data_IF_912097974544
#
_entry.id   IF_912097974544
#
_cell.length_a   1.000
_cell.length_b   1.000
_cell.length_c   1.000
_cell.angle_alpha   90.00
_cell.angle_beta   90.00
_cell.angle_gamma   90.00
#
_symmetry.space_group_name_H-M   'P 1'
#
loop_
_entity.id
_entity.type
_entity.pdbx_description
1 polymer ?
#
# COMPACT_ATOMS: atom_id res chain seq x y z
N UNK A 1 -31.87 -16.59 -7.57
CA UNK A 1 -30.57 -17.24 -7.37
C UNK A 1 -30.05 -18.31 -9.04
N UNK A 2 -30.93 -18.24 -10.23
CA UNK A 2 -30.18 -19.23 -11.16
C UNK A 2 -29.65 -17.52 -11.81
N UNK A 3 -29.50 -17.66 -13.33
CA UNK A 3 -28.48 -17.15 -14.37
C UNK A 3 -27.18 -16.97 -13.69
N UNK A 4 -26.91 -16.16 -12.49
CA UNK A 4 -25.58 -15.44 -11.98
C UNK A 4 -24.84 -16.75 -11.84
N UNK A 5 -25.60 -17.71 -10.82
CA UNK A 5 -24.80 -18.99 -10.38
C UNK A 5 -24.04 -19.80 -11.84
N UNK A 6 -25.14 -19.77 -12.81
CA UNK A 6 -24.57 -20.79 -13.80
C UNK A 6 -23.34 -20.34 -14.42
N UNK A 7 -23.57 -18.78 -14.93
CA UNK A 7 -22.12 -17.90 -15.18
C UNK A 7 -20.76 -18.23 -14.33
N UNK A 8 -21.34 -17.66 -12.94
CA UNK A 8 -19.52 -18.22 -12.59
C UNK A 8 -19.35 -19.81 -12.96
N UNK A 9 -20.20 -20.74 -12.87
CA UNK A 9 -19.93 -22.55 -13.12
C UNK A 9 -18.87 -22.37 -14.24
N UNK A 10 -20.22 -21.91 -15.20
CA UNK A 10 -19.64 -22.31 -16.51
C UNK A 10 -18.23 -21.46 -17.11
N UNK A 11 -18.37 -20.20 -16.17
CA UNK A 11 -16.80 -19.97 -16.30
C UNK A 11 -15.48 -20.52 -15.65
N UNK A 12 -15.99 -20.63 -13.96
CA UNK A 12 -14.71 -21.68 -13.60
C UNK A 12 -14.35 -22.82 -14.40
N UNK A 13 -15.18 -23.41 -15.15
CA UNK A 13 -15.01 -24.46 -16.08
C UNK A 13 -14.06 -23.93 -17.02
N UNK A 14 -14.96 -23.00 -17.85
CA UNK A 14 -14.17 -22.48 -19.16
C UNK A 14 -12.76 -21.99 -18.61
N UNK A 15 -12.30 -21.23 -17.52
CA UNK A 15 -11.01 -20.80 -17.36
C UNK A 15 -10.16 -22.14 -17.09
N UNK A 16 -10.90 -23.14 -16.13
CA UNK A 16 -9.91 -24.44 -15.71
C UNK A 16 -9.39 -24.98 -17.20
N UNK A 17 -10.29 -25.20 -17.90
CA UNK A 17 -10.21 -26.16 -19.52
C UNK A 17 -9.27 -25.14 -20.29
N UNK A 18 -9.20 -23.53 -20.16
CA UNK A 18 -8.19 -22.73 -20.60
C UNK A 18 -6.65 -23.19 -20.43
N UNK A 19 -6.64 -22.69 -19.04
CA UNK A 19 -5.50 -22.89 -18.11
C UNK A 19 -4.71 -24.56 -18.09
N UNK A 20 -5.46 -25.15 -18.44
CA UNK A 20 -5.23 -26.62 -18.55
C UNK A 20 -4.24 -26.98 -19.77
N UNK A 21 -5.29 -26.55 -20.91
CA UNK A 21 -4.68 -26.47 -22.30
C UNK A 21 -3.65 -25.36 -22.13
N UNK A 22 -3.64 -24.65 -21.89
CA UNK A 22 -2.62 -23.52 -22.24
C UNK A 22 -0.70 -24.49 -21.20
N UNK A 23 -1.12 -24.49 -20.11
CA UNK A 23 0.06 -25.31 -19.13
C UNK A 23 0.27 -26.70 -19.90
N UNK A 24 -0.54 -27.08 -20.71
CA UNK A 24 -0.25 -28.73 -21.31
C UNK A 24 1.04 -28.07 -22.43
N UNK A 25 0.80 -26.98 -23.42
CA UNK A 25 1.43 -26.54 -24.52
C UNK A 25 2.77 -26.00 -24.17
N UNK A 26 2.97 -25.46 -23.08
CA UNK A 26 4.57 -25.03 -22.49
C UNK A 26 5.45 -26.40 -22.37
N UNK A 27 6.82 -25.75 -22.69
CA UNK A 27 7.83 -26.08 -22.28
C UNK A 27 7.32 -27.24 -20.80
N UNK A 28 8.10 -28.36 -20.08
CA UNK A 28 7.47 -28.99 -18.85
C UNK A 28 8.49 -28.07 -18.24
N UNK A 29 7.99 -27.69 -17.07
CA UNK A 29 8.63 -26.56 -16.21
C UNK A 29 9.16 -27.54 -15.11
N UNK A 30 10.23 -27.24 -14.41
CA UNK A 30 10.73 -27.93 -12.79
C UNK A 30 9.89 -27.83 -12.05
N UNK A 31 9.27 -26.12 -11.65
CA UNK A 31 8.53 -25.52 -10.61
C UNK A 31 7.55 -25.23 -11.26
N UNK A 32 6.42 -25.00 -10.49
CA UNK A 32 5.34 -23.72 -10.67
C UNK A 32 5.11 -22.94 -9.83
N UNK A 33 5.09 -21.59 -9.85
CA UNK A 33 4.88 -21.00 -8.55
C UNK A 33 3.61 -20.63 -9.04
N UNK A 34 2.68 -20.21 -7.88
CA UNK A 34 1.28 -19.86 -8.27
C UNK A 34 1.07 -18.83 -7.08
N UNK A 35 0.53 -17.74 -7.55
CA UNK A 35 0.28 -16.66 -6.03
C UNK A 35 -0.92 -16.67 -6.28
N UNK A 36 -1.58 -16.80 -4.59
CA UNK A 36 -3.03 -16.47 -4.36
C UNK A 36 -3.37 -15.27 -3.77
N UNK A 37 -4.66 -14.84 -4.16
CA UNK A 37 -5.12 -15.10 -4.95
C UNK A 37 -4.88 -14.69 -6.59
N UNK A 38 -5.90 -14.93 -7.38
CA UNK A 38 -7.09 -15.97 -7.74
C UNK A 38 -6.77 -17.30 -7.29
N UNK A 39 -7.13 -17.87 -6.58
CA UNK A 39 -6.83 -19.42 -6.13
C UNK A 39 -7.35 -20.44 -7.42
N UNK A 40 -8.98 -20.01 -7.05
CA UNK A 40 -9.80 -20.54 -8.00
C UNK A 40 -9.76 -20.40 -9.32
N UNK A 41 -9.64 -21.54 -10.42
CA UNK A 41 -9.71 -22.84 -10.57
C UNK A 41 -8.02 -23.34 -10.54
N UNK A 42 -7.09 -21.97 -10.43
CA UNK A 42 -5.50 -22.22 -10.72
C UNK A 42 -4.82 -23.00 -9.50
N UNK A 43 -5.10 -23.42 -9.02
CA UNK A 43 -4.38 -23.92 -7.74
C UNK A 43 -4.47 -25.33 -7.99
N UNK A 44 -6.35 -25.77 -8.49
CA UNK A 44 -6.36 -27.33 -8.91
C UNK A 44 -5.70 -27.75 -10.19
N UNK A 45 -5.98 -26.74 -11.11
CA UNK A 45 -5.06 -27.00 -12.54
C UNK A 45 -3.82 -26.97 -12.35
N UNK A 46 -2.78 -25.80 -11.65
CA UNK A 46 -1.34 -26.34 -11.43
C UNK A 46 -0.97 -27.80 -10.79
N UNK A 47 -1.89 -28.21 -9.89
CA UNK A 47 -1.50 -29.54 -8.71
C UNK A 47 -1.71 -30.23 -10.51
N UNK A 48 -2.80 -30.54 -10.92
CA UNK A 48 -2.95 -31.95 -11.72
C UNK A 48 -2.04 -31.79 -12.82
N UNK A 49 -1.51 -30.64 -13.39
CA UNK A 49 -0.16 -30.14 -14.26
C UNK A 49 0.95 -30.64 -13.55
N UNK A 50 1.37 -30.22 -12.31
CA UNK A 50 2.54 -30.75 -11.58
C UNK A 50 2.53 -32.22 -11.61
N UNK A 51 1.05 -33.39 -11.22
CA UNK A 51 1.46 -34.40 -11.20
C UNK A 51 1.85 -35.11 -12.41
N UNK A 52 1.35 -34.59 -13.88
CA UNK A 52 1.18 -34.93 -14.81
C UNK A 52 2.74 -34.81 -15.77
N UNK A 53 3.24 -33.45 -15.12
CA UNK A 53 4.67 -33.48 -15.76
C UNK A 53 5.53 -34.02 -14.88
N UNK A 54 5.67 -34.61 -13.62
CA UNK A 54 6.42 -34.69 -13.01
C UNK A 54 7.14 -33.01 -12.03
N UNK A 55 6.66 -32.21 -12.07
CA UNK A 55 7.19 -31.19 -11.56
C UNK A 55 6.29 -30.81 -9.99
N UNK A 56 7.17 -29.41 -9.46
CA UNK A 56 6.51 -29.50 -8.36
C UNK A 56 6.13 -28.08 -8.06
N UNK A 57 4.75 -27.67 -7.01
CA UNK A 57 4.08 -26.60 -7.33
C UNK A 57 4.02 -25.87 -5.46
N UNK A 58 4.30 -24.60 -6.12
CA UNK A 58 4.54 -23.99 -4.83
C UNK A 58 3.60 -22.66 -4.82
N UNK A 59 2.75 -22.39 -3.73
CA UNK A 59 2.12 -21.54 -3.94
C UNK A 59 2.10 -20.65 -2.80
N UNK A 60 2.34 -18.98 -3.21
CA UNK A 60 2.69 -17.75 -2.61
C UNK A 60 1.16 -17.31 -2.14
N UNK A 61 1.03 -17.16 -0.81
CA UNK A 61 -0.24 -16.76 -0.01
C UNK A 61 0.31 -15.64 0.00
N UNK A 62 -0.81 -14.73 -0.45
CA UNK A 62 -0.94 -13.27 -0.40
C UNK A 62 -2.50 -12.85 0.36
N UNK A 63 -3.01 -13.42 -0.09
CA UNK A 63 -4.03 -13.49 0.61
C UNK A 63 -5.63 -14.50 0.54
N UNK A 64 -6.25 -14.62 1.02
CA UNK A 64 -7.60 -16.02 0.79
C UNK A 64 -8.07 -15.81 -0.26
N UNK A 65 -8.66 -15.81 -1.48
CA UNK A 65 -9.61 -15.46 -2.35
C UNK A 65 -11.10 -15.89 -2.07
N UNK A 66 -11.19 -16.58 -1.02
CA UNK A 66 -12.83 -16.63 -0.13
C UNK A 66 -12.93 -15.35 0.51
N UNK A 67 -11.75 -14.65 1.31
CA UNK A 67 -12.25 -13.60 2.12
C UNK A 67 -12.49 -12.47 1.44
N UNK A 68 -11.83 -12.36 0.19
CA UNK A 68 -12.04 -11.02 -0.77
C UNK A 68 -13.42 -11.06 -1.43
N UNK A 69 -13.93 -12.66 -1.50
CA UNK A 69 -15.68 -13.02 -2.12
C UNK A 69 -16.47 -12.16 -1.14
N UNK A 70 -16.10 -13.01 0.01
CA UNK A 70 -16.80 -12.10 1.18
C UNK A 70 -17.32 -11.31 1.26
N UNK A 71 -16.21 -10.14 0.91
CA UNK A 71 -16.76 -8.58 0.90
C UNK A 71 -18.08 -8.07 0.06
N UNK A 72 -18.14 -9.04 -0.78
CA UNK A 72 -18.77 -9.17 -1.80
C UNK A 72 -20.54 -9.56 -1.64
N UNK A 73 -20.48 -10.82 -1.07
CA UNK A 73 -21.46 -12.34 -1.14
C UNK A 73 -21.70 -12.12 0.55
N UNK A 74 -20.69 -11.67 1.12
CA UNK A 74 -21.03 -12.32 2.84
C UNK A 74 -20.39 -13.60 3.33
N UNK A 75 -20.10 -13.87 4.61
CA UNK A 75 -18.86 -14.69 4.83
C UNK A 75 -19.90 -16.03 5.12
N UNK A 76 -21.36 -16.20 4.84
CA UNK A 76 -22.11 -17.20 4.99
C UNK A 76 -22.53 -17.65 3.75
N UNK A 77 -22.37 -17.08 2.75
CA UNK A 77 -22.65 -17.74 1.39
C UNK A 77 -22.15 -18.97 0.56
N UNK A 78 -23.39 -19.47 0.52
CA UNK A 78 -22.28 -21.25 0.19
C UNK A 78 -21.40 -20.92 -1.04
N UNK A 79 -21.16 -19.82 -1.80
CA UNK A 79 -20.15 -19.76 -2.57
C UNK A 79 -18.81 -19.57 -1.85
N UNK A 80 -18.65 -18.43 -0.85
CA UNK A 80 -17.56 -18.65 0.11
C UNK A 80 -17.14 -19.74 0.58
N UNK A 81 -18.09 -20.30 1.29
CA UNK A 81 -17.65 -21.53 2.07
C UNK A 81 -17.00 -23.20 0.97
N UNK A 82 -17.72 -22.53 -0.18
CA UNK A 82 -17.28 -23.66 -1.20
C UNK A 82 -15.87 -23.25 -1.66
N UNK A 83 -16.00 -21.46 -1.76
CA UNK A 83 -14.02 -21.32 -2.32
C UNK A 83 -13.50 -21.68 -1.22
N UNK A 84 -13.64 -21.74 0.02
CA UNK A 84 -12.89 -21.84 1.26
C UNK A 84 -12.56 -22.99 1.68
N UNK A 85 -13.31 -24.48 1.44
CA UNK A 85 -12.96 -25.63 1.29
C UNK A 85 -12.09 -25.70 0.19
N UNK A 86 -12.32 -25.42 -0.89
CA UNK A 86 -11.52 -25.40 -1.86
C UNK A 86 -10.00 -24.82 -1.93
N UNK A 87 -9.74 -23.76 -1.25
CA UNK A 87 -8.34 -23.35 -1.03
C UNK A 87 -7.55 -24.44 -0.21
N UNK A 88 -8.40 -24.49 0.81
CA UNK A 88 -8.03 -24.92 1.96
C UNK A 88 -7.95 -26.78 1.36
N UNK A 89 -8.41 -27.54 0.71
CA UNK A 89 -8.25 -28.68 0.54
C UNK A 89 -6.93 -28.76 -0.64
N UNK A 90 -7.09 -27.78 -1.59
CA UNK A 90 -5.79 -28.08 -3.11
C UNK A 90 -4.67 -27.03 -2.65
N UNK A 91 -4.57 -26.03 -1.41
CA UNK A 91 -3.61 -25.43 -1.09
C UNK A 91 -2.68 -26.29 -0.17
N UNK A 92 -3.37 -27.43 0.41
CA UNK A 92 -3.03 -28.91 1.01
C UNK A 92 -1.50 -29.95 0.03
N UNK A 93 -2.32 -29.59 -1.06
CA UNK A 93 -1.53 -30.58 -2.22
C UNK A 93 -0.51 -29.92 -3.17
N UNK A 94 0.12 -28.76 -2.67
CA UNK A 94 1.54 -28.65 -3.08
C UNK A 94 2.35 -28.70 -2.66
N UNK A 95 3.71 -28.68 -2.92
CA UNK A 95 4.79 -29.48 -2.69
C UNK A 95 5.56 -28.32 -1.64
N UNK A 96 5.76 -26.57 -1.97
CA UNK A 96 5.67 -25.93 -0.80
C UNK A 96 4.57 -24.23 -0.99
N UNK A 97 4.99 -23.81 0.19
CA UNK A 97 3.94 -22.75 0.58
C UNK A 97 4.75 -21.62 1.24
N UNK A 98 4.45 -20.37 -0.02
CA UNK A 98 4.78 -19.02 0.54
C UNK A 98 3.68 -18.38 1.02
N UNK A 99 4.18 -17.48 2.21
CA UNK A 99 2.91 -16.61 2.30
C UNK A 99 3.50 -15.42 3.38
N UNK A 100 2.69 -14.04 2.93
CA UNK A 100 3.35 -12.86 3.56
C UNK A 100 3.23 -11.89 4.98
N UNK A 101 3.24 -13.35 5.77
CA UNK A 101 3.11 -12.75 7.32
C UNK A 101 3.23 -13.56 7.93
N UNK A 102 3.90 -13.41 9.25
CA UNK A 102 4.12 -14.77 10.07
C UNK A 102 2.61 -15.30 10.80
N UNK A 103 1.75 -14.49 10.83
CA UNK A 103 0.11 -13.96 11.35
C UNK A 103 -0.53 -15.50 10.22
N UNK A 104 -0.06 -15.02 8.88
CA UNK A 104 -0.99 -16.14 7.91
C UNK A 104 -0.23 -17.21 8.01
N UNK A 105 1.04 -17.33 7.84
CA UNK A 105 1.85 -18.94 8.25
C UNK A 105 1.04 -19.56 9.35
N UNK A 106 0.86 -19.05 10.56
CA UNK A 106 0.33 -19.95 11.40
C UNK A 106 -1.10 -19.78 11.26
N UNK A 107 -1.65 -19.34 10.20
CA UNK A 107 -3.35 -19.20 9.95
C UNK A 107 -3.37 -20.54 9.09
N UNK A 108 -2.34 -20.31 7.90
CA UNK A 108 -2.46 -21.77 7.16
C UNK A 108 -2.18 -23.23 7.90
N UNK A 109 -1.41 -22.96 8.84
CA UNK A 109 -0.87 -24.39 9.80
C UNK A 109 -2.39 -24.65 10.45
N UNK A 110 -2.80 -23.75 11.18
CA UNK A 110 -3.33 -23.99 12.58
C UNK A 110 -5.06 -24.60 11.71
N UNK A 111 -5.32 -23.60 10.88
CA UNK A 111 -6.54 -23.91 9.89
C UNK A 111 -6.67 -24.79 8.34
N UNK A 112 -5.41 -25.02 7.98
CA UNK A 112 -5.38 -25.70 6.78
C UNK A 112 -4.50 -26.90 6.97
N UNK A 113 -3.61 -26.88 7.80
CA UNK A 113 -2.68 -28.27 7.73
C UNK A 113 -1.66 -27.79 6.59
N UNK A 114 -1.46 -26.69 6.26
CA UNK A 114 -0.44 -25.85 5.35
C UNK A 114 0.75 -25.89 5.77
N UNK A 115 2.15 -26.09 5.75
CA UNK A 115 3.17 -25.62 5.99
C UNK A 115 3.45 -24.61 5.55
N UNK A 116 4.27 -23.64 5.87
CA UNK A 116 4.07 -22.20 5.14
C UNK A 116 5.51 -21.77 5.77
N UNK A 117 6.53 -21.06 4.66
CA UNK A 117 7.78 -20.45 4.46
C UNK A 117 7.39 -18.52 4.67
N UNK A 118 7.36 -17.85 5.59
CA UNK A 118 7.29 -16.17 5.67
C UNK A 118 7.79 -15.70 4.41
N UNK A 119 7.52 -15.04 3.64
CA UNK A 119 8.19 -14.03 2.77
C UNK A 119 7.15 -12.85 2.58
N UNK A 120 8.19 -12.22 3.07
CA UNK A 120 7.57 -10.72 3.40
C UNK A 120 7.44 -9.81 2.34
N UNK A 121 6.44 -9.03 2.19
CA UNK A 121 6.94 -8.08 0.69
C UNK A 121 7.76 -6.82 1.22
N UNK A 122 9.17 -6.42 0.10
CA UNK A 122 10.25 -6.01 0.28
C UNK A 122 9.98 -4.52 -0.92
N UNK A 123 10.09 -3.20 -0.68
CA UNK A 123 10.06 -2.20 -1.35
C UNK A 123 11.18 -2.81 -2.71
N UNK A 124 10.99 -2.42 -3.69
CA UNK A 124 11.78 -2.18 -4.71
C UNK A 124 13.17 -1.46 -4.51
N UNK A 125 13.75 -1.37 -5.19
CA UNK A 125 15.25 -0.47 -5.19
C UNK A 125 14.82 1.01 -5.54
N UNK A 126 13.79 1.31 -6.43
CA UNK A 126 13.32 2.49 -7.18
C UNK A 126 12.81 3.21 -5.69
N UNK A 127 12.07 2.55 -4.55
CA UNK A 127 11.35 3.68 -3.52
C UNK A 127 12.83 3.98 -2.42
N UNK A 128 12.83 4.82 -2.69
CA UNK A 128 14.15 5.79 -2.35
C UNK A 128 13.75 6.89 -1.43
N UNK A 129 14.28 7.98 -0.62
CA UNK A 129 14.49 8.96 -0.51
C UNK A 129 14.46 10.53 -1.17
N UNK A 130 13.90 11.56 -1.81
CA UNK A 130 13.47 11.83 -3.20
C UNK A 130 14.95 13.12 -2.76
N UNK A 131 16.15 13.37 -3.74
CA UNK A 131 16.53 14.39 -3.71
C UNK A 131 16.31 15.73 -3.68
N UNK A 132 16.54 16.57 -2.87
CA UNK A 132 15.88 17.84 -3.12
C UNK A 132 15.50 18.20 -4.64
N UNK A 133 16.28 18.61 -4.96
CA UNK A 133 16.31 18.86 -6.76
C UNK A 133 15.48 18.21 -7.74
N UNK A 134 15.17 16.63 -7.56
CA UNK A 134 14.04 16.14 -7.70
C UNK A 134 12.52 16.27 -7.55
N UNK A 135 12.79 16.67 -6.13
CA UNK A 135 11.19 17.01 -5.09
C UNK A 135 11.17 18.38 -5.49
N UNK A 136 11.80 19.54 -6.06
CA UNK A 136 11.96 20.69 -6.58
C UNK A 136 11.06 20.65 -8.34
N UNK A 137 11.87 19.73 -9.20
CA UNK A 137 11.51 19.28 -10.38
C UNK A 137 9.82 18.71 -10.10
N UNK A 138 9.73 17.68 -9.50
CA UNK A 138 8.47 16.81 -9.17
C UNK A 138 7.02 18.01 -9.00
N UNK A 139 7.57 18.95 -7.91
CA UNK A 139 6.83 20.24 -7.51
C UNK A 139 6.44 20.75 -8.57
N UNK A 140 7.86 21.52 -8.94
CA UNK A 140 7.20 22.23 -10.53
C UNK A 140 6.30 21.77 -11.09
N UNK A 141 6.49 20.47 -11.68
CA UNK A 141 5.44 19.80 -12.73
C UNK A 141 4.48 19.60 -12.23
N UNK A 142 3.98 19.64 -11.02
CA UNK A 142 2.98 19.55 -10.52
C UNK A 142 1.98 20.61 -9.80
N UNK A 143 2.48 21.72 -10.18
CA UNK A 143 2.41 22.85 -9.51
C UNK A 143 1.49 23.78 -11.04
N UNK A 144 1.51 23.15 -12.55
CA UNK A 144 1.49 23.34 -13.51
C UNK A 144 -0.03 22.96 -13.19
N UNK A 145 -0.80 22.14 -12.64
CA UNK A 145 -2.02 21.53 -13.06
C UNK A 145 -2.69 21.62 -11.64
N UNK A 146 -1.75 21.09 -10.32
CA UNK A 146 -3.04 21.07 -8.93
C UNK A 146 -2.43 22.73 -8.26
N UNK A 147 -3.30 22.91 -7.75
CA UNK A 147 -3.04 24.89 -7.37
C UNK A 147 -2.05 24.33 -6.10
N UNK A 148 -2.61 23.40 -5.15
CA UNK A 148 -2.02 23.13 -3.93
C UNK A 148 -0.12 22.91 -3.82
N UNK A 149 0.20 22.97 -4.82
CA UNK A 149 1.59 22.94 -5.40
C UNK A 149 2.24 24.22 -5.87
N UNK A 150 1.21 25.17 -6.27
CA UNK A 150 1.86 26.46 -6.90
C UNK A 150 2.26 26.95 -5.46
N UNK A 151 3.26 28.54 -5.25
CA UNK A 151 4.08 29.21 -4.65
C UNK A 151 2.52 30.09 -4.04
N UNK A 152 2.28 30.45 -2.87
CA UNK A 152 1.18 31.31 -2.42
C UNK A 152 1.21 32.71 -2.12
N UNK A 153 3.07 33.05 -2.29
CA UNK A 153 2.85 34.68 -2.38
C UNK A 153 3.86 35.18 -3.60
N UNK A 154 3.17 35.81 -3.85
CA UNK A 154 3.62 36.96 -5.07
C UNK A 154 5.11 37.12 -4.67
N UNK A 155 6.05 36.95 -4.92
CA UNK A 155 7.37 37.47 -5.32
C UNK A 155 8.13 38.87 -4.79
N UNK A 156 8.91 38.81 -4.02
CA UNK A 156 9.32 40.15 -3.93
C UNK A 156 10.51 40.29 -4.35
N UNK A 157 11.23 38.91 -4.97
CA UNK A 157 12.03 39.01 -5.96
C UNK A 157 11.75 38.03 -6.95
N UNK A 158 11.72 39.00 -8.14
CA UNK A 158 11.55 37.88 -9.21
C UNK A 158 12.18 37.26 -9.90
N UNK A 159 13.32 36.47 -9.46
CA UNK A 159 14.32 36.11 -9.44
C UNK A 159 14.90 34.56 -9.10
N UNK A 160 13.36 33.57 -8.57
CA UNK A 160 13.36 32.67 -8.28
C UNK A 160 12.31 31.67 -8.62
N UNK A 161 12.50 30.56 -8.71
CA UNK A 161 11.28 29.43 -9.07
C UNK A 161 11.01 28.95 -7.92
N UNK A 162 9.24 28.80 -7.35
CA UNK A 162 9.21 28.53 -6.33
C UNK A 162 7.62 27.32 -6.83
N UNK A 163 8.12 26.39 -5.90
CA UNK A 163 6.36 26.10 -5.58
C UNK A 163 5.54 26.29 -3.92
N UNK A 164 5.09 25.36 -3.30
CA UNK A 164 4.65 25.50 -2.65
C UNK A 164 5.72 25.21 -1.47
N UNK A 165 6.51 24.13 -1.95
CA UNK A 165 6.98 23.24 -0.97
C UNK A 165 8.85 23.79 -0.85
N UNK A 166 9.46 24.73 -2.21
CA UNK A 166 10.42 24.49 -2.36
C UNK A 166 10.67 25.69 -3.22
N UNK A 167 12.16 26.14 -3.00
CA UNK A 167 12.50 27.39 -4.37
C UNK A 167 13.77 27.08 -4.78
N UNK A 168 14.33 27.68 -5.40
CA UNK A 168 15.63 27.60 -6.45
C UNK A 168 16.03 28.97 -6.76
N UNK A 169 17.34 29.21 -6.33
CA UNK A 169 17.71 30.73 -6.51
C UNK A 169 18.70 30.34 -8.26
N UNK A 170 18.01 31.16 -8.94
CA UNK A 170 18.82 30.84 -10.50
C UNK A 170 20.31 31.32 -10.68
N UNK A 171 20.41 32.28 -9.79
CA UNK A 171 22.38 32.83 -9.97
C UNK A 171 23.10 31.50 -9.45
N UNK A 172 22.49 30.97 -8.64
CA UNK A 172 23.51 29.34 -7.79
C UNK A 172 22.90 28.26 -8.57
N UNK A 173 21.27 28.08 -8.51
CA UNK A 173 20.94 26.49 -8.86
C UNK A 173 20.75 25.77 -7.81
N UNK A 174 21.00 26.44 -6.73
CA UNK A 174 20.48 25.85 -5.32
C UNK A 174 19.09 25.72 -5.26
N UNK A 175 18.82 24.77 -4.52
CA UNK A 175 17.74 24.25 -4.02
C UNK A 175 17.07 24.46 -2.84
N UNK A 176 16.57 24.76 -2.08
CA UNK A 176 16.10 24.83 -0.56
C UNK A 176 14.60 24.43 -0.30
N UNK A 177 14.42 24.05 0.82
CA UNK A 177 13.03 24.18 1.46
C UNK A 177 12.37 25.51 1.25
N UNK A 178 11.42 25.69 1.33
CA UNK A 178 10.27 27.26 0.88
C UNK A 178 10.58 27.68 2.45
N UNK A 179 10.58 28.52 2.99
CA UNK A 179 10.01 28.95 4.56
C UNK A 179 8.34 28.96 5.01
N UNK A 180 8.00 28.29 5.94
CA UNK A 180 6.83 28.14 5.99
C UNK A 180 5.70 27.48 5.11
N UNK A 181 6.50 26.24 4.30
CA UNK A 181 5.74 26.00 3.42
C UNK A 181 4.81 24.79 4.49
N UNK A 182 3.54 24.41 3.85
CA UNK A 182 2.78 23.21 4.37
C UNK A 182 3.62 22.10 4.50
N UNK A 183 3.18 21.69 5.50
CA UNK A 183 3.20 19.48 5.17
C UNK A 183 2.99 19.03 4.33
N UNK A 184 3.33 18.11 3.89
CA UNK A 184 2.91 17.51 2.74
C UNK A 184 2.71 15.73 3.62
N UNK A 185 1.24 15.55 2.87
CA UNK A 185 0.50 14.78 3.59
C UNK A 185 0.05 13.57 2.46
N UNK A 186 0.56 12.59 2.35
CA UNK A 186 -0.20 11.07 1.05
C UNK A 186 -0.70 10.13 1.91
N UNK A 187 -1.73 9.61 0.85
CA UNK A 187 -2.00 8.32 0.59
C UNK A 187 -2.66 7.89 -0.65
N UNK A 188 -1.72 6.97 -0.75
CA UNK A 188 -1.92 6.10 -2.00
C UNK A 188 -3.12 4.94 -1.53
N UNK A 189 -4.31 4.90 -2.78
CA UNK A 189 -5.01 4.08 -2.32
C UNK A 189 -5.76 3.36 -3.74
N UNK A 190 -6.37 2.15 -3.50
CA UNK A 190 -7.41 1.61 -4.73
C UNK A 190 -8.56 2.32 -4.83
N UNK A 191 -9.21 3.51 -3.90
CA UNK A 191 -10.40 3.12 -4.08
C UNK A 191 -11.26 2.25 -4.17
N UNK A 192 -11.22 1.76 -3.07
CA UNK A 192 -12.00 -0.10 -2.18
C UNK A 192 -12.88 0.20 -1.26
N UNK A 193 -13.54 -0.34 -0.87
CA UNK A 193 -14.40 -0.82 0.27
C UNK A 193 -13.43 -0.65 1.46
N UNK A 194 -12.25 -1.65 1.26
CA UNK A 194 -11.08 -1.60 2.49
C UNK A 194 -10.71 -0.47 2.82
N UNK A 195 -10.67 0.49 2.12
CA UNK A 195 -10.44 1.81 2.60
C UNK A 195 -10.61 3.26 2.80
N UNK A 196 -11.76 3.01 3.69
CA UNK A 196 -12.22 4.22 4.17
C UNK A 196 -11.62 5.63 4.75
N UNK A 197 -12.16 6.34 3.20
CA UNK A 197 -11.26 7.68 3.31
C UNK A 197 -12.15 8.44 4.31
N UNK A 198 -13.34 8.44 4.95
CA UNK A 198 -14.35 9.03 5.56
C UNK A 198 -13.27 9.29 6.73
N UNK A 199 -12.86 8.31 7.38
CA UNK A 199 -11.69 8.27 8.40
C UNK A 199 -10.44 9.49 8.53
N UNK A 200 -10.00 9.29 7.29
CA UNK A 200 -9.04 10.60 7.11
C UNK A 200 -9.73 12.04 6.80
N UNK A 201 -10.83 11.93 6.20
CA UNK A 201 -11.60 13.13 5.74
C UNK A 201 -11.97 13.99 7.39
N UNK A 202 -12.84 13.18 8.21
CA UNK A 202 -12.70 13.44 9.69
C UNK A 202 -11.80 14.25 10.48
N UNK A 203 -10.47 12.78 10.13
CA UNK A 203 -9.32 13.59 11.45
C UNK A 203 -8.74 14.88 10.41
N UNK A 204 -9.01 15.09 9.32
CA UNK A 204 -8.55 16.97 8.46
C UNK A 204 -9.51 17.89 9.56
N UNK A 205 -10.68 17.47 9.28
CA UNK A 205 -11.83 18.44 9.63
C UNK A 205 -11.40 18.71 11.25
N UNK A 206 -10.98 17.58 11.71
CA UNK A 206 -10.69 18.28 13.45
C UNK A 206 -9.40 18.81 13.63
N UNK A 207 -8.25 18.54 12.76
CA UNK A 207 -6.73 19.46 12.52
C UNK A 207 -6.88 20.82 12.26
N UNK A 208 -8.03 21.12 10.84
CA UNK A 208 -8.38 22.43 10.81
C UNK A 208 -8.79 23.29 12.18
N UNK A 209 -10.28 22.17 13.35
CA UNK A 209 -10.64 22.69 14.37
C UNK A 209 -9.55 23.12 15.50
N UNK A 210 -8.26 22.11 15.55
CA UNK A 210 -7.40 22.81 16.37
C UNK A 210 -6.68 23.98 15.86
N UNK A 211 -6.03 23.80 14.75
CA UNK A 211 -5.79 25.42 13.91
C UNK A 211 -6.92 26.79 14.22
N UNK A 212 -7.93 26.31 14.25
CA UNK A 212 -9.15 27.41 14.96
C UNK A 212 -8.77 27.73 16.48
N UNK A 213 -8.74 27.04 16.87
CA UNK A 213 -8.71 27.09 18.12
C UNK A 213 -7.24 27.29 18.91
N UNK A 214 -6.29 27.83 18.14
CA UNK A 214 -5.22 28.68 17.81
C UNK A 214 -4.10 28.04 18.46
N UNK A 215 -4.50 26.46 18.28
CA UNK A 215 -3.20 25.40 18.04
C UNK A 215 -2.32 25.76 17.02
N UNK A 216 -1.04 26.00 16.97
CA UNK A 216 0.19 26.25 16.07
C UNK A 216 0.64 24.92 15.28
N UNK A 217 -0.22 24.94 14.39
CA UNK A 217 0.07 23.67 13.22
C UNK A 217 0.57 24.45 12.12
N UNK A 218 1.10 23.60 11.18
CA UNK A 218 1.18 24.09 10.19
C UNK A 218 -0.14 23.70 8.81
N UNK A 219 -0.07 24.81 7.81
CA UNK A 219 -0.97 24.01 7.00
C UNK A 219 -0.66 23.23 6.14
N UNK A 220 -2.09 21.91 5.71
CA UNK A 220 -1.60 20.91 5.27
C UNK A 220 -1.94 20.76 3.71
N UNK A 221 -0.89 20.02 2.85
CA UNK A 221 -1.46 19.92 1.47
C UNK A 221 -1.20 18.21 1.69
N UNK A 222 -2.54 17.58 1.53
CA UNK A 222 -3.13 16.10 1.20
C UNK A 222 -3.71 15.85 0.44
N UNK A 223 -2.64 14.87 -0.36
CA UNK A 223 -2.29 14.19 -1.67
C UNK A 223 -2.87 13.06 -1.70
N UNK A 224 -4.27 12.52 -2.31
CA UNK A 224 -4.73 11.17 -2.21
C UNK A 224 -5.02 10.58 -3.35
N UNK A 225 -3.75 9.74 -4.17
CA UNK A 225 -3.98 9.36 -5.01
C UNK A 225 -3.97 7.79 -5.45
N UNK A 226 -4.19 7.46 -6.53
CA UNK A 226 -5.21 6.17 -7.19
C UNK A 226 -5.98 6.32 -8.00
N UNK A 227 -6.30 5.13 -8.68
CA UNK A 227 -7.69 4.69 -8.87
C UNK A 227 -8.55 3.53 -8.76
N UNK A 228 -9.69 3.68 -8.59
CA UNK A 228 -10.78 3.14 -8.09
C UNK A 228 -11.77 3.30 -8.21
N UNK A 229 -13.60 2.42 -8.13
CA UNK A 229 -14.55 2.85 -7.89
C UNK A 229 -14.96 3.23 -7.22
N UNK A 230 -14.16 3.78 -5.81
CA UNK A 230 -15.19 5.05 -5.01
C UNK A 230 -14.59 6.62 -4.88
N UNK A 231 -13.66 6.20 -6.00
CA UNK A 231 -12.74 7.70 -6.09
C UNK A 231 -13.19 8.65 -6.39
N UNK A 232 -15.07 8.89 -6.87
CA UNK A 232 -16.21 9.88 -7.78
C UNK A 232 -16.65 10.03 -6.10
N UNK A 233 -17.15 9.41 -5.75
CA UNK A 233 -17.71 9.26 -4.25
C UNK A 233 -17.30 9.98 -3.48
N UNK A 234 -15.92 10.11 -3.33
CA UNK A 234 -15.26 10.20 -2.46
C UNK A 234 -14.98 12.40 -2.47
N UNK A 235 -14.81 12.20 -3.81
CA UNK A 235 -14.26 13.54 -4.72
C UNK A 235 -15.26 14.31 -4.40
N UNK A 236 -16.70 14.23 -4.43
CA UNK A 236 -17.75 14.48 -4.17
C UNK A 236 -17.97 15.13 -2.45
N UNK A 237 -17.49 14.59 -1.47
CA UNK A 237 -17.48 14.49 -0.19
C UNK A 237 -16.51 15.50 0.04
N UNK A 238 -15.13 15.61 -0.51
CA UNK A 238 -13.67 16.37 -0.58
C UNK A 238 -14.43 17.97 -0.89
N UNK A 239 -15.61 18.18 -2.15
CA UNK A 239 -16.10 19.20 -2.55
C UNK A 239 -16.41 20.17 -1.69
N UNK A 240 -17.35 19.21 -1.32
CA UNK A 240 -17.78 20.04 0.16
C UNK A 240 -16.71 20.57 1.57
N UNK A 241 -15.96 19.88 1.75
CA UNK A 241 -15.02 20.53 2.57
C UNK A 241 -14.84 21.99 2.08
N UNK A 242 -14.91 22.66 3.44
CA UNK A 242 -14.42 24.11 3.31
C UNK A 242 -13.30 24.18 4.49
N UNK A 243 -12.15 24.10 3.97
CA UNK A 243 -10.76 24.04 4.69
C UNK A 243 -9.92 25.50 4.74
N UNK A 244 -9.59 25.67 5.34
CA UNK A 244 -8.49 26.95 5.08
C UNK A 244 -7.23 26.80 4.95
N UNK A 245 -7.07 26.25 6.16
CA UNK A 245 -5.57 25.49 6.01
C UNK A 245 -4.98 24.48 5.59
N UNK A 246 -5.99 23.84 5.00
CA UNK A 246 -6.05 22.22 4.11
C UNK A 246 -6.48 22.50 2.60
N UNK A 247 -5.40 21.73 2.19
CA UNK A 247 -5.92 21.38 0.40
C UNK A 247 -5.78 20.20 0.48
N UNK A 248 -6.71 19.63 -0.10
CA UNK A 248 -6.87 18.50 -0.82
C UNK A 248 -6.92 18.21 -2.35
N UNK A 249 -5.71 17.45 -2.65
CA UNK A 249 -5.89 17.02 -4.13
C UNK A 249 -5.72 15.72 -4.47
N UNK A 250 -5.99 15.24 -5.55
CA UNK A 250 -5.97 13.87 -5.81
C UNK A 250 -6.08 13.65 -7.31
N UNK A 251 -4.50 13.99 -7.76
CA UNK A 251 -3.82 13.49 -8.68
C UNK A 251 -3.58 12.23 -9.22
N UNK A 252 -3.74 12.04 -10.67
CA UNK A 252 -3.25 10.87 -11.34
C UNK A 252 -1.66 11.43 -11.17
N UNK A 253 -0.46 9.96 -10.74
CA UNK A 253 0.68 10.22 -11.15
C UNK A 253 1.31 9.31 -12.22
N UNK A 254 1.92 9.53 -12.92
CA UNK A 254 2.84 8.64 -13.66
C UNK A 254 3.38 7.63 -13.02
N UNK A 255 3.81 6.44 -13.28
CA UNK A 255 4.52 5.02 -12.54
C UNK A 255 5.85 5.70 -12.10
N UNK A 256 6.61 6.94 -12.61
CA UNK A 256 8.26 7.02 -12.47
C UNK A 256 7.74 8.95 -11.62
N UNK A 257 6.67 9.08 -11.38
CA UNK A 257 6.61 10.02 -10.23
C UNK A 257 5.88 9.81 -8.96
N UNK A 258 5.73 8.57 -8.49
CA UNK A 258 4.73 8.02 -7.36
C UNK A 258 6.13 7.85 -6.69
N UNK A 259 7.13 6.85 -6.97
CA UNK A 259 8.31 7.01 -6.23
C UNK A 259 8.63 8.17 -5.39
N UNK A 260 9.20 9.05 -6.50
CA UNK A 260 9.54 10.44 -6.06
C UNK A 260 8.36 11.30 -4.66
N UNK A 261 6.88 11.01 -4.99
CA UNK A 261 5.76 12.15 -4.45
C UNK A 261 6.11 10.93 -2.70
N UNK A 262 6.23 9.96 -3.09
CA UNK A 262 6.48 9.29 -1.55
C UNK A 262 7.79 9.36 -1.03
N UNK A 263 8.92 9.66 -1.62
CA UNK A 263 10.15 9.75 -1.07
C UNK A 263 10.36 11.45 -1.14
N UNK A 264 9.48 12.34 -1.15
CA UNK A 264 9.00 13.79 -1.12
C UNK A 264 7.91 13.74 0.15
N UNK A 265 7.07 13.48 0.22
CA UNK A 265 6.63 13.54 1.65
C UNK A 265 6.76 13.71 2.78
N UNK A 266 6.04 13.98 4.01
CA UNK A 266 6.09 14.20 4.99
C UNK A 266 5.78 13.19 5.59
N UNK A 267 4.53 12.69 5.90
CA UNK A 267 3.81 11.52 6.19
C UNK A 267 2.89 10.90 5.42
N UNK A 268 3.11 9.47 5.44
CA UNK A 268 1.91 8.56 4.71
C UNK A 268 0.67 8.83 5.67
N UNK A 269 -0.45 8.14 5.02
CA UNK A 269 -1.18 7.97 5.59
C UNK A 269 -1.77 6.59 4.91
N UNK A 270 -2.30 5.52 5.77
CA UNK A 270 -2.81 3.92 5.29
C UNK A 270 -3.80 3.95 5.88
N UNK A 271 -5.17 3.82 5.05
CA UNK A 271 -6.29 3.45 5.56
C UNK A 271 -6.37 1.67 4.96
N UNK A 272 -6.17 1.05 4.80
CA UNK A 272 -6.25 0.05 4.33
C UNK A 272 -6.47 -1.23 5.20
N UNK A 273 -7.24 -2.19 5.11
CA UNK A 273 -7.49 -2.88 5.88
C UNK A 273 -7.49 -4.33 5.02
N UNK A 274 -6.48 -5.35 5.51
CA UNK A 274 -6.73 -6.83 5.19
C UNK A 274 -7.85 -7.03 5.45
N UNK A 275 -8.15 -7.73 4.38
CA UNK A 275 -9.77 -8.86 4.15
C UNK A 275 -10.01 -9.80 5.02
N UNK A 276 -8.31 -10.34 4.98
CA UNK A 276 -8.18 -11.15 5.96
C UNK A 276 -8.08 -11.46 7.41
N UNK A 277 -7.10 -9.93 7.75
CA UNK A 277 -6.71 -9.33 8.96
C UNK A 277 -5.26 -10.38 8.85
N UNK A 278 -4.83 -10.90 7.75
CA UNK A 278 -3.48 -11.64 7.76
C UNK A 278 -2.61 -11.19 6.75
N UNK A 279 -2.48 -10.00 5.29
CA UNK A 279 -1.72 -9.68 4.41
C UNK A 279 -1.61 -8.30 4.64
N UNK A 280 -0.45 -7.89 4.63
CA UNK A 280 0.02 -6.34 4.93
C UNK A 280 -0.06 -5.43 3.35
N UNK A 281 -0.72 -3.99 4.10
CA UNK A 281 -0.70 -3.15 2.75
C UNK A 281 0.85 -2.87 2.02
N UNK A 282 1.15 -3.40 1.05
CA UNK A 282 1.87 -3.26 0.22
C UNK A 282 2.30 -1.25 -0.01
N UNK A 283 1.59 -0.81 -0.18
CA UNK A 283 1.55 0.94 0.02
C UNK A 283 2.39 1.28 1.37
N UNK A 284 2.18 0.33 2.04
CA UNK A 284 3.19 1.54 3.70
C UNK A 284 4.98 0.82 3.21
N UNK A 285 4.88 -0.67 2.37
CA UNK A 285 5.97 -1.38 2.00
C UNK A 285 6.71 0.06 1.03
N UNK A 286 6.11 0.52 0.48
CA UNK A 286 6.15 1.52 -0.77
C UNK A 286 6.81 2.63 0.00
N UNK A 287 6.01 3.07 1.09
CA UNK A 287 6.33 4.58 2.21
C UNK A 287 7.21 4.27 2.60
N UNK A 288 7.68 3.27 3.20
CA UNK A 288 8.88 2.70 4.13
C UNK A 288 10.20 2.49 3.37
N UNK A 289 10.08 2.24 2.16
CA UNK A 289 11.25 2.62 0.85
C UNK A 289 11.63 3.36 0.63
N UNK A 290 11.12 4.04 0.61
CA UNK A 290 11.07 6.02 0.57
C UNK A 290 11.68 6.30 2.27
N UNK A 291 11.82 5.69 2.89
CA UNK A 291 11.72 6.46 4.72
C UNK A 291 10.72 7.31 4.58
N UNK A 292 9.07 7.24 4.16
CA UNK A 292 7.96 8.30 4.51
C UNK A 292 8.05 7.31 6.42
N UNK A 293 7.72 7.92 6.78
CA UNK A 293 6.95 7.48 8.20
C UNK A 293 5.49 7.43 7.84
N UNK A 294 4.90 6.64 8.62
CA UNK A 294 3.12 6.52 7.95
C UNK A 294 2.35 6.52 9.40
N UNK A 295 0.75 7.36 9.11
CA UNK A 295 0.16 6.75 10.05
C UNK A 295 -0.81 5.60 9.68
N UNK A 296 -0.86 4.21 9.84
CA UNK A 296 -1.62 3.15 9.41
C UNK A 296 -2.53 2.53 10.33
N UNK A 297 -4.05 2.32 9.76
CA UNK A 297 -5.13 2.28 10.44
C UNK A 297 -4.88 0.80 10.83
N UNK A 298 -5.34 0.20 11.99
CA UNK A 298 -5.26 -0.93 13.00
C UNK A 298 -5.91 -2.33 12.23
N UNK A 299 -5.02 -3.36 12.07
CA UNK A 299 -5.71 -4.83 12.16
C UNK A 299 -4.44 -5.82 12.42
N UNK A 300 -5.42 -6.93 12.82
CA UNK A 300 -4.16 -7.68 13.67
C UNK A 300 -2.75 -7.94 13.47
N UNK A 301 -2.64 -8.07 11.80
CA UNK A 301 -0.57 -8.62 11.38
C UNK A 301 -0.38 -7.27 10.81
N UNK A 302 -1.13 -6.03 10.84
CA UNK A 302 -0.52 -5.09 10.69
C UNK A 302 1.11 -4.59 11.68
N UNK A 303 0.95 -5.02 12.76
CA UNK A 303 2.17 -5.05 13.84
C UNK A 303 3.68 -5.65 12.98
N UNK A 304 3.15 -6.41 12.67
CA UNK A 304 4.54 -7.03 11.78
C UNK A 304 4.71 -5.89 11.06
N UNK A 305 4.65 -5.40 10.61
CA UNK A 305 4.92 -4.23 9.43
C UNK A 305 5.05 -2.60 10.33
N UNK A 306 4.38 -2.58 10.61
CA UNK A 306 4.47 -0.94 11.28
C UNK A 306 4.38 -1.61 12.69
N UNK A 307 5.93 -0.69 13.35
CA UNK A 307 6.07 -0.53 15.00
C UNK A 307 5.60 0.68 15.32
N UNK A 308 4.61 0.55 15.80
CA UNK A 308 3.94 1.87 16.93
C UNK A 308 5.12 2.69 17.48
N UNK A 309 4.90 3.89 17.51
CA UNK A 309 6.61 4.60 18.11
C UNK A 309 7.25 4.39 17.77
N UNK A 310 7.78 3.51 16.74
CA UNK A 310 9.07 3.09 16.33
C UNK A 310 9.06 3.66 14.54
N UNK A 311 8.57 3.39 13.89
CA UNK A 311 8.71 3.69 12.24
C UNK A 311 7.34 4.64 11.63
N UNK A 312 6.59 4.65 12.92
CA UNK A 312 5.48 5.15 12.35
C UNK A 312 4.19 4.98 13.49
N UNK A 313 2.82 5.48 13.17
CA UNK A 313 1.84 5.41 14.46
C UNK A 313 0.42 4.39 13.62
N UNK A 314 -0.19 3.92 14.48
CA UNK A 314 -1.44 2.81 14.22
C UNK A 314 -2.59 3.47 14.86
N UNK A 315 -3.53 4.20 14.34
CA UNK A 315 -4.60 4.97 14.71
C UNK A 315 -6.20 3.50 14.65
N UNK A 316 -6.96 3.73 15.43
CA UNK A 316 -8.05 3.12 15.25
C UNK A 316 -9.16 3.43 14.58
N UNK A 317 -9.70 5.09 14.71
CA UNK A 317 -10.58 6.01 14.20
C UNK A 317 -9.79 7.21 13.56
N UNK A 318 -10.68 8.79 13.50
CA UNK A 318 -10.53 9.14 12.96
C UNK A 318 -9.79 10.43 13.82
N UNK A 319 -10.63 10.29 15.23
CA UNK A 319 -10.09 10.66 16.28
C UNK A 319 -8.72 11.02 16.91
N UNK A 320 -8.25 9.35 16.86
CA UNK A 320 -6.86 9.03 17.12
C UNK A 320 -6.12 9.45 15.99
N UNK A 321 -6.46 9.22 14.62
CA UNK A 321 -5.60 10.05 13.50
C UNK A 321 -5.75 11.44 13.67
N UNK A 322 -6.16 12.06 14.12
CA UNK A 322 -6.24 13.69 14.25
C UNK A 322 -5.19 14.05 15.47
N UNK A 323 -5.84 13.27 16.66
CA UNK A 323 -4.37 13.52 17.74
C UNK A 323 -3.14 13.33 17.10
N UNK A 324 -3.03 12.15 16.34
CA UNK A 324 -1.13 11.87 16.26
C UNK A 324 -0.81 13.32 14.52
N UNK A 325 -2.13 13.40 13.67
CA UNK A 325 -1.52 14.76 12.90
C UNK A 325 -1.16 15.63 13.89
N UNK A 326 -1.79 16.20 14.75
CA UNK A 326 -1.44 17.22 15.91
C UNK A 326 -0.24 16.69 16.56
N UNK A 327 0.26 15.52 16.84
CA UNK A 327 1.57 15.56 17.82
C UNK A 327 2.47 15.72 16.79
N UNK A 328 2.48 15.01 15.15
CA UNK A 328 3.50 14.83 14.66
C UNK A 328 3.69 16.03 13.81
N UNK A 329 3.30 16.98 13.83
CA UNK A 329 2.77 18.53 13.50
C UNK A 329 2.98 19.93 14.10
N UNK A 330 3.16 19.49 15.49
CA UNK A 330 2.85 20.54 16.51
C UNK A 330 4.08 21.68 16.12
N UNK A 331 5.16 21.08 16.01
CA UNK A 331 7.03 21.90 15.62
C UNK A 331 7.02 21.90 14.14
N UNK A 332 6.48 21.28 13.87
CA UNK A 332 7.06 20.85 12.30
C UNK A 332 7.31 22.73 11.37
N UNK A 333 8.16 22.61 10.51
CA UNK A 333 8.96 22.08 10.11
C UNK A 333 10.16 21.76 11.43
N UNK A 334 10.82 20.53 12.23
CA UNK A 334 11.83 20.17 12.95
C UNK A 334 12.58 19.18 13.09
N UNK A 335 13.45 19.56 13.40
CA UNK A 335 14.56 18.25 12.93
C UNK A 335 14.68 17.09 13.96
N UNK A 336 14.12 17.49 15.21
CA UNK A 336 14.29 16.94 16.53
C UNK A 336 12.58 16.22 17.19
N UNK A 337 11.34 16.62 15.90
CA UNK A 337 10.41 16.16 16.36
C UNK A 337 10.15 14.87 16.32
N UNK A 338 9.14 13.97 16.63
CA UNK A 338 8.71 12.79 16.21
C UNK A 338 8.98 12.24 14.86
N UNK A 339 8.43 12.90 13.87
CA UNK A 339 8.24 12.67 11.92
C UNK A 339 9.64 12.24 11.83
N UNK A 340 10.62 13.44 12.07
CA UNK A 340 12.26 12.94 12.23
C UNK A 340 13.03 11.70 12.84
N UNK A 341 12.24 11.20 14.17
CA UNK A 341 12.93 10.20 14.65
C UNK A 341 12.48 8.75 14.07
N UNK A 342 11.25 9.13 13.42
CA UNK A 342 10.34 7.63 12.82
C UNK A 342 11.59 7.75 11.61
N UNK A 343 11.67 8.84 10.62
CA UNK A 343 12.41 8.78 9.73
C UNK A 343 14.19 8.29 9.74
N UNK A 344 14.23 8.52 10.75
CA UNK A 344 15.91 8.21 11.03
C UNK A 344 15.70 6.64 11.21
N UNK A 345 15.02 5.93 12.10
CA UNK A 345 14.90 4.62 12.66
C UNK A 345 14.35 3.75 11.02
N UNK A 346 13.73 4.21 10.25
CA UNK A 346 13.47 3.83 9.09
C UNK A 346 14.50 3.43 7.94
N UNK A 347 15.74 4.76 7.97
CA UNK A 347 17.14 4.72 7.64
C UNK A 347 17.90 3.65 8.49
N UNK A 348 17.62 3.68 9.91
CA UNK A 348 18.37 2.65 10.52
C UNK A 348 18.51 1.47 10.26
N UNK A 349 16.94 0.82 10.23
CA UNK A 349 16.35 -0.35 9.93
C UNK A 349 17.07 -1.59 9.35
N UNK A 350 17.99 -0.67 7.73
CA UNK A 350 18.50 -1.47 7.35
C UNK A 350 17.65 -2.76 6.42
N UNK A 351 16.27 -2.64 6.01
CA UNK A 351 15.53 -3.43 5.72
C UNK A 351 15.84 -4.01 4.15
N UNK A 352 16.22 -5.27 4.39
CA UNK A 352 16.10 -6.23 3.47
C UNK A 352 15.79 -5.56 1.85
N UNK A 353 16.30 -5.43 0.81
CA UNK A 353 15.54 -5.44 -0.45
C UNK A 353 14.98 -6.55 -1.13
N UNK A 354 14.20 -6.60 -2.09
CA UNK A 354 13.45 -7.59 -2.37
C UNK A 354 13.99 -8.63 -2.94
N UNK A 355 15.13 -8.70 -4.09
CA UNK A 355 16.10 -9.44 -4.73
C UNK A 355 17.41 -10.31 -3.49
N UNK A 356 17.66 -9.53 -2.49
CA UNK A 356 17.96 -10.00 -1.61
C UNK A 356 17.25 -10.83 -0.31
N UNK A 357 15.92 -10.69 -0.07
CA UNK A 357 14.95 -11.43 0.54
C UNK A 357 14.33 -12.26 -0.21
N UNK A 358 14.48 -12.53 -1.52
CA UNK A 358 13.99 -13.22 -2.55
C UNK A 358 15.23 -14.31 -2.52
N UNK A 359 16.46 -14.20 -3.08
CA UNK A 359 17.68 -14.64 -3.15
C UNK A 359 17.66 -15.84 -1.52
N UNK A 360 17.38 -15.17 -0.06
CA UNK A 360 18.00 -15.97 1.03
C UNK A 360 16.65 -16.84 1.17
N UNK A 361 15.62 -16.31 1.03
CA UNK A 361 14.06 -17.43 1.29
C UNK A 361 13.71 -18.20 -0.12
N UNK A 362 13.84 -17.62 -1.17
CA UNK A 362 13.08 -18.57 -2.07
C UNK A 362 13.57 -19.46 -2.61
N UNK A 363 15.10 -19.03 -3.07
CA UNK A 363 16.13 -19.40 -3.83
C UNK A 363 16.54 -20.79 -3.53
N UNK A 364 16.47 -21.08 -2.75
CA UNK A 364 16.70 -22.27 -1.69
C UNK A 364 15.79 -23.29 -1.83
N UNK A 365 14.55 -23.03 -2.10
CA UNK A 365 13.62 -23.79 -2.49
C UNK A 365 13.57 -24.77 -3.97
N UNK A 366 14.45 -24.37 -4.95
CA UNK A 366 15.13 -24.15 -6.06
C UNK A 366 16.09 -25.13 -6.41
N UNK A 367 16.81 -25.23 -5.37
CA UNK A 367 18.13 -25.88 -5.19
C UNK A 367 18.22 -27.49 -4.16
N UNK A 368 17.09 -27.42 -3.58
CA UNK A 368 16.83 -29.27 -2.77
C UNK A 368 16.79 -30.21 -3.84
N UNK A 369 17.55 -29.86 -4.95
CA UNK A 369 17.52 -31.39 -5.61
C UNK A 369 19.28 -31.84 -5.84
N UNK A 370 19.63 -32.18 -4.89
CA UNK A 370 20.53 -33.14 -4.96
C UNK A 370 20.15 -34.72 -4.05
#
# INVERSE_FOLDING_TARGET
>A
VGPKIFQYVVKVIAQAVQLLYTMLRIDRPSYILLQNPPGLPSIAVAWLVCLVRRSKLIIDWHNYGYTIMSLIHGRNHPLVQIAKWYEKLFGRLSDYNLCVTSAMKEDLWKKCNIKAITLYDKPASYFKETPLELQHQLYMKLAKVYEPFKAHTESVNSSAERSAFTEMDHKNRCVTKARGRPALLISSTSWTEDEDFSVLLKALEDYEEFINEGIKLPSLVCVITGKGPLKEYYNQLIDKLRFKHIQICTPWLEAEDYPLLLGSADLGVCLHKSSSGLDLPMKVVDMFGCCLPVCAIHFDCLHELVKHNENGLIFRDSNELAEQLKLLFLDFPTLEGKLENFRRNLRASKQLRWDESWDQTVLPLFGQNE
#
